data_IF_468638033973
#
_entry.id   IF_468638033973
#
_cell.length_a   1.000
_cell.length_b   1.000
_cell.length_c   1.000
_cell.angle_alpha   90.00
_cell.angle_beta   90.00
_cell.angle_gamma   90.00
#
_symmetry.space_group_name_H-M   'P 1'
#
loop_
_entity.id
_entity.type
_entity.pdbx_description
1 polymer ?
#
# COMPACT_ATOMS: atom_id res chain seq x y z
N UNK A 1 23.44 -15.94 -2.33
CA UNK A 1 23.33 -14.90 -1.53
C UNK A 1 22.38 -13.93 -2.06
N UNK A 2 22.84 -13.19 -3.42
CA UNK A 2 21.82 -12.47 -4.38
C UNK A 2 20.35 -13.74 -4.95
N UNK A 3 20.19 -14.53 -5.44
CA UNK A 3 18.91 -14.95 -5.78
C UNK A 3 17.87 -14.91 -4.70
N UNK A 4 18.59 -14.80 -3.23
CA UNK A 4 16.93 -15.02 -2.20
C UNK A 4 16.79 -13.54 -1.86
N UNK A 5 17.51 -12.67 -1.77
CA UNK A 5 17.48 -10.92 -1.64
C UNK A 5 16.66 -10.88 -2.93
N UNK A 6 17.11 -11.40 -4.07
CA UNK A 6 16.42 -10.54 -5.52
C UNK A 6 15.03 -10.83 -5.48
N UNK A 7 14.52 -12.37 -4.85
CA UNK A 7 13.11 -12.63 -4.92
C UNK A 7 12.47 -12.30 -3.63
N UNK A 8 12.90 -11.88 -2.49
CA UNK A 8 12.56 -10.81 -1.39
C UNK A 8 12.52 -9.83 -2.33
N UNK A 9 13.50 -8.97 -3.02
CA UNK A 9 12.76 -7.38 -3.30
C UNK A 9 11.61 -7.26 -4.40
N UNK A 10 11.32 -8.30 -5.17
CA UNK A 10 10.34 -8.72 -5.97
C UNK A 10 9.16 -8.73 -5.68
N UNK A 11 9.07 -9.42 -4.47
CA UNK A 11 8.17 -9.02 -3.56
C UNK A 11 7.69 -7.91 -3.09
N UNK A 12 8.62 -7.60 -2.38
CA UNK A 12 8.52 -5.95 -1.71
C UNK A 12 8.36 -5.00 -2.59
N UNK A 13 8.15 -5.29 -4.09
CA UNK A 13 8.37 -4.31 -5.39
C UNK A 13 6.66 -4.43 -5.78
N UNK A 14 6.32 -5.72 -5.63
CA UNK A 14 5.02 -6.17 -5.71
C UNK A 14 4.50 -5.44 -4.68
N UNK A 15 4.16 -5.59 -3.35
CA UNK A 15 3.02 -4.76 -2.26
C UNK A 15 3.63 -3.46 -2.70
N UNK A 16 4.28 -2.61 -2.78
CA UNK A 16 4.56 -1.71 -3.13
C UNK A 16 4.23 -1.00 -4.20
N UNK A 17 4.19 -1.66 -5.21
CA UNK A 17 3.18 -1.41 -6.72
C UNK A 17 1.73 -1.39 -6.35
N UNK A 18 1.52 -2.13 -5.34
CA UNK A 18 0.07 -2.42 -5.06
C UNK A 18 -0.65 -1.32 -4.31
N UNK A 19 0.17 -0.51 -3.23
CA UNK A 19 0.23 0.09 -2.27
C UNK A 19 0.24 1.70 -3.37
N UNK A 20 0.84 2.18 -4.28
CA UNK A 20 0.49 3.37 -5.39
C UNK A 20 -0.58 2.72 -5.84
N UNK A 21 -1.17 1.62 -6.37
CA UNK A 21 -2.17 1.47 -7.32
C UNK A 21 -3.39 1.98 -6.00
N UNK A 22 -3.47 1.14 -4.65
CA UNK A 22 -4.49 1.90 -3.64
C UNK A 22 -4.59 3.03 -3.68
N UNK A 23 -3.33 3.66 -3.55
CA UNK A 23 -3.44 5.20 -3.36
C UNK A 23 -4.32 6.17 -5.07
N UNK A 24 -4.17 5.57 -5.74
CA UNK A 24 -4.63 5.80 -7.01
C UNK A 24 -6.22 5.61 -6.77
N UNK A 25 -6.81 4.44 -6.69
CA UNK A 25 -8.27 4.02 -6.52
C UNK A 25 -9.03 4.99 -5.01
N UNK A 26 -8.02 5.23 -4.07
CA UNK A 26 -8.85 5.76 -2.86
C UNK A 26 -8.78 7.24 -3.35
N UNK A 27 -8.40 7.90 -4.16
CA UNK A 27 -8.01 9.24 -4.74
C UNK A 27 -9.54 9.31 -5.94
N UNK A 28 -9.48 8.26 -6.54
CA UNK A 28 -10.29 7.94 -7.61
C UNK A 28 -11.86 7.86 -7.36
N UNK A 29 -12.03 7.36 -5.89
CA UNK A 29 -13.32 7.29 -5.26
C UNK A 29 -13.68 8.69 -4.20
N UNK A 30 -12.36 9.15 -3.94
CA UNK A 30 -12.43 10.56 -3.35
C UNK A 30 -13.06 11.85 -4.19
N UNK A 31 -12.38 11.87 -5.55
CA UNK A 31 -12.87 12.49 -6.83
C UNK A 31 -14.23 12.41 -7.27
N UNK A 32 -14.60 10.86 -7.59
CA UNK A 32 -15.55 10.57 -8.27
C UNK A 32 -16.28 9.50 -7.18
N UNK A 33 -17.05 9.73 -6.42
CA UNK A 33 -17.39 9.61 -5.28
C UNK A 33 -19.19 8.26 -6.05
N UNK A 34 -19.35 8.64 -6.69
CA UNK A 34 -20.69 8.38 -7.50
C UNK A 34 -19.87 6.84 -8.34
N UNK A 35 -18.46 6.76 -8.54
CA UNK A 35 -18.08 5.53 -9.33
C UNK A 35 -17.53 4.62 -8.18
N UNK A 36 -18.00 3.53 -9.06
CA UNK A 36 -17.76 2.29 -8.30
C UNK A 36 -16.33 1.16 -9.43
N UNK A 37 -15.91 0.81 -8.60
CA UNK A 37 -14.94 -0.35 -9.67
C UNK A 37 -15.60 -1.48 -10.20
N UNK A 38 -15.69 -1.55 -11.19
CA UNK A 38 -16.24 -2.86 -12.66
C UNK A 38 -15.87 -3.73 -13.33
N UNK A 39 -16.10 -4.93 -13.48
CA UNK A 39 -15.03 -5.58 -14.42
C UNK A 39 -13.46 -5.80 -14.19
N UNK A 40 -12.44 -5.55 -15.25
CA UNK A 40 -11.56 -6.16 -14.37
C UNK A 40 -10.42 -4.57 -13.40
N UNK A 41 -11.64 -3.57 -13.16
CA UNK A 41 -10.96 -2.27 -12.14
C UNK A 41 -11.47 -3.46 -10.86
N UNK A 42 -12.52 -3.64 -10.98
CA UNK A 42 -13.02 -4.37 -9.42
C UNK A 42 -12.30 -5.63 -8.92
N UNK A 43 -11.41 -6.63 -9.92
CA UNK A 43 -10.85 -7.36 -9.82
C UNK A 43 -9.49 -6.86 -9.29
N UNK A 44 -8.82 -5.43 -9.78
CA UNK A 44 -7.46 -5.13 -9.76
C UNK A 44 -8.07 -4.49 -8.15
N UNK A 45 -8.62 -3.86 -7.98
CA UNK A 45 -9.29 -3.54 -6.73
C UNK A 45 -8.85 -4.64 -5.46
N UNK A 46 -9.84 -5.32 -5.73
CA UNK A 46 -9.56 -6.31 -4.53
C UNK A 46 -8.55 -7.10 -4.36
N UNK A 47 -8.01 -7.62 -5.31
CA UNK A 47 -6.48 -8.15 -5.33
C UNK A 47 -5.75 -6.93 -4.63
N UNK A 48 -5.56 -5.74 -4.90
CA UNK A 48 -4.75 -4.68 -4.58
C UNK A 48 -5.23 -4.35 -3.02
N UNK A 49 -6.86 -4.18 -2.48
CA UNK A 49 -6.90 -3.82 -0.98
C UNK A 49 -6.33 -5.52 -0.36
N UNK A 50 -6.86 -6.56 -0.38
CA UNK A 50 -6.36 -7.89 -0.31
C UNK A 50 -4.76 -8.00 0.43
N UNK A 51 -4.24 -7.74 -0.81
CA UNK A 51 -2.17 -7.50 -0.25
C UNK A 51 -2.59 -6.47 1.00
N UNK A 52 -3.02 -5.08 0.39
CA UNK A 52 -2.41 -3.78 1.57
C UNK A 52 -3.43 -3.54 2.66
N UNK A 53 -4.33 -4.64 2.60
CA UNK A 53 -5.25 -3.98 4.11
C UNK A 53 -4.62 -4.93 5.32
N UNK A 54 -4.25 -6.02 5.08
CA UNK A 54 -3.59 -6.84 6.47
C UNK A 54 -2.61 -6.16 6.99
N UNK A 55 -1.35 -5.61 6.41
CA UNK A 55 -0.52 -4.91 6.69
C UNK A 55 -0.73 -3.10 7.29
N UNK A 56 -1.93 -2.94 6.94
CA UNK A 56 -2.47 -1.35 7.47
C UNK A 56 -3.07 -1.90 8.71
N UNK A 57 -3.89 -2.92 8.55
CA UNK A 57 -4.75 -3.14 10.05
C UNK A 57 -3.46 -2.95 11.25
N UNK A 58 -2.99 -3.84 10.68
CA UNK A 58 -1.98 -4.31 11.92
C UNK A 58 -1.46 -2.77 12.02
N UNK A 59 -1.10 -2.01 11.15
CA UNK A 59 -0.40 -0.73 11.26
C UNK A 59 -1.09 0.26 12.33
N UNK A 60 -2.55 0.14 11.70
CA UNK A 60 -3.63 1.25 12.59
C UNK A 60 -4.28 0.99 13.50
N UNK A 61 -3.50 -0.69 14.02
CA UNK A 61 -3.75 -1.03 15.58
C UNK A 61 -2.82 0.18 16.54
N UNK A 62 -1.61 0.20 16.03
CA UNK A 62 -0.76 0.72 16.95
C UNK A 62 -0.67 2.48 16.87
N UNK A 63 -1.34 3.00 15.35
CA UNK A 63 -0.46 4.49 14.94
C UNK A 63 -2.23 4.78 14.46
N UNK A 64 -2.95 5.23 15.27
CA UNK A 64 -4.51 5.81 14.64
C UNK A 64 -4.55 6.73 13.66
N UNK A 65 -5.08 6.82 13.05
CA UNK A 65 -5.31 7.96 12.14
C UNK A 65 -5.78 9.04 12.37
N UNK A 66 -4.71 10.47 11.76
CA UNK A 66 -4.96 11.57 12.86
C UNK A 66 -6.11 12.27 11.82
N UNK A 67 -7.00 13.07 12.75
CA UNK A 67 -7.70 13.13 12.06
C UNK A 67 -7.12 15.66 11.89
N UNK A 68 -7.12 16.24 10.97
CA UNK A 68 -7.08 17.50 11.18
C UNK A 68 -7.61 18.47 10.09
N UNK A 69 -8.94 19.15 11.12
CA UNK A 69 -9.38 20.06 10.55
C UNK A 69 -10.39 19.56 9.79
N UNK A 70 -10.93 18.40 9.75
CA UNK A 70 -12.50 17.83 8.83
C UNK A 70 -11.49 16.71 7.82
N UNK A 71 -10.43 16.50 7.84
CA UNK A 71 -9.71 16.18 6.96
C UNK A 71 -9.27 14.30 7.75
N UNK A 72 -8.97 13.23 7.79
CA UNK A 72 -8.34 12.43 8.46
C UNK A 72 -6.70 12.08 7.30
N UNK A 73 -5.99 12.18 7.74
CA UNK A 73 -4.48 11.49 7.73
C UNK A 73 -4.14 10.06 7.60
N UNK A 74 -4.22 9.64 6.61
CA UNK A 74 -3.35 7.76 7.23
C UNK A 74 -2.13 7.66 7.59
N UNK A 75 -1.85 8.01 9.03
CA UNK A 75 -0.99 7.56 8.90
C UNK A 75 -0.33 5.75 8.59
N UNK A 76 -0.78 4.94 8.61
CA UNK A 76 -0.77 3.84 8.76
C UNK A 76 -0.21 3.50 7.25
N UNK A 77 -1.19 4.48 6.09
CA UNK A 77 -0.67 3.99 4.90
C UNK A 77 0.65 5.09 4.45
N UNK A 78 1.50 5.74 5.71
CA UNK A 78 2.33 6.65 5.24
C UNK A 78 3.12 5.76 5.90
N UNK A 79 3.30 5.16 6.80
CA UNK A 79 4.15 4.45 7.24
C UNK A 79 4.63 3.14 6.83
N UNK A 80 3.37 2.52 6.55
CA UNK A 80 3.63 1.28 5.77
C UNK A 80 4.58 1.36 4.21
N UNK A 81 4.32 2.67 3.42
CA UNK A 81 5.25 3.27 2.43
C UNK A 81 6.46 3.38 2.94
N UNK A 82 6.47 3.98 3.98
CA UNK A 82 8.14 4.34 4.68
C UNK A 82 8.62 3.28 4.64
N UNK A 83 8.04 1.89 4.93
CA UNK A 83 9.17 0.71 5.87
C UNK A 83 9.24 -0.15 4.53
N UNK A 84 7.99 0.00 3.62
CA UNK A 84 8.68 -0.78 2.35
C UNK A 84 10.02 -0.20 1.31
N UNK A 85 9.85 1.10 1.39
CA UNK A 85 10.51 2.07 0.98
C UNK A 85 12.48 1.77 1.28
N UNK A 86 11.91 1.61 2.72
CA UNK A 86 13.29 1.34 3.89
C UNK A 86 14.22 -0.52 3.54
N UNK A 87 12.81 -1.05 3.46
CA UNK A 87 12.93 -2.56 3.25
C UNK A 87 13.66 -3.17 1.76
N UNK A 88 13.02 -2.50 0.39
CA UNK A 88 13.40 -2.73 -0.44
C UNK A 88 14.66 -1.74 -0.54
N UNK A 89 15.15 -1.05 0.36
CA UNK A 89 16.34 0.03 -0.09
C UNK A 89 17.64 -0.75 0.50
N UNK A 90 17.06 -1.68 1.47
CA UNK A 90 18.01 -2.33 2.46
C UNK A 90 18.41 -3.75 1.70
N UNK A 91 17.20 -4.70 1.19
CA UNK A 91 17.16 -5.78 0.35
C UNK A 91 18.09 -5.50 -1.07
N UNK A 92 18.06 -3.90 -1.56
CA UNK A 92 19.14 -4.00 -2.66
C UNK A 92 19.92 -3.71 -2.27
N UNK A 93 20.80 -3.32 -1.43
CA UNK A 93 22.18 -3.39 -0.72
C UNK A 93 22.70 -4.78 -0.41
N UNK A 94 21.97 -6.14 -0.49
CA UNK A 94 22.50 -7.02 -0.10
C UNK A 94 22.27 -8.35 -1.15
N UNK A 95 21.22 -8.11 -2.45
CA UNK A 95 20.98 -8.47 -3.72
C UNK A 95 22.54 -8.40 -4.46
#
# INVERSE_FOLDING_TARGET
MGLVFGLVYIVLLFVFVALIVRLVFDWVQMFAREWRPRGVALVAAHAVYSITDPPLKVLRRVIPPLRLGGVSLDLGFLVLFIALSVAMSITRGFA
#
